data_IF_649834416220
#
_entry.id   IF_649834416220
#
_cell.length_a   1.000
_cell.length_b   1.000
_cell.length_c   1.000
_cell.angle_alpha   90.00
_cell.angle_beta   90.00
_cell.angle_gamma   90.00
#
_symmetry.space_group_name_H-M   'P 1'
#
loop_
_entity.id
_entity.type
_entity.pdbx_description
1 polymer ?
#
# COMPACT_ATOMS: atom_id res chain seq x y z
N UNK A 1 6.39 -8.79 35.48
CA UNK A 1 6.40 -8.97 33.65
C UNK A 1 7.58 -8.58 33.65
N UNK A 2 8.33 -9.09 32.51
CA UNK A 2 9.76 -8.94 32.28
C UNK A 2 9.68 -7.32 30.75
N UNK A 3 10.69 -6.76 31.72
CA UNK A 3 10.39 -5.51 29.96
C UNK A 3 10.00 -5.74 28.48
N UNK A 4 10.46 -6.94 28.67
CA UNK A 4 10.29 -7.70 27.12
C UNK A 4 9.00 -7.35 26.82
N UNK A 5 8.29 -8.20 28.12
CA UNK A 5 6.59 -8.26 27.99
C UNK A 5 5.74 -7.36 27.43
N UNK A 6 6.19 -6.33 28.53
CA UNK A 6 5.96 -4.74 28.69
C UNK A 6 6.11 -3.88 27.27
N UNK A 7 6.76 -4.41 26.61
CA UNK A 7 7.24 -3.73 25.17
C UNK A 7 6.60 -4.54 23.70
N UNK A 8 5.90 -5.49 23.84
CA UNK A 8 5.23 -6.67 23.21
C UNK A 8 3.77 -5.62 22.95
N UNK A 9 3.55 -6.16 24.38
CA UNK A 9 2.10 -5.48 25.03
C UNK A 9 1.80 -4.21 24.26
N UNK A 10 2.61 -3.16 24.70
CA UNK A 10 2.48 -1.08 23.87
C UNK A 10 3.07 -1.12 22.39
N UNK A 11 3.31 -2.57 21.52
CA UNK A 11 3.54 -2.74 20.41
C UNK A 11 1.77 -2.85 19.72
N UNK A 12 1.52 -4.06 20.55
CA UNK A 12 0.02 -4.73 20.05
C UNK A 12 -0.65 -3.63 19.94
N UNK A 13 -0.63 -2.66 21.32
CA UNK A 13 -2.26 -1.62 21.49
C UNK A 13 -1.69 -0.61 20.27
N UNK A 14 -0.22 -0.04 19.96
CA UNK A 14 0.48 0.40 18.91
C UNK A 14 -0.69 0.20 17.35
N UNK A 15 -0.24 -1.02 17.02
CA UNK A 15 -0.72 -1.55 15.68
C UNK A 15 -2.29 -1.18 15.63
N UNK A 16 -3.27 -1.79 16.57
CA UNK A 16 -4.46 -1.94 16.58
C UNK A 16 -5.01 -0.21 16.94
N UNK A 17 -4.09 0.71 17.60
CA UNK A 17 -4.43 1.51 18.11
C UNK A 17 -4.66 2.44 16.73
N UNK A 18 -3.31 2.06 15.98
CA UNK A 18 -3.24 2.91 14.29
C UNK A 18 -4.43 2.44 13.24
N UNK A 19 -5.02 1.31 13.28
CA UNK A 19 -5.55 1.09 12.52
C UNK A 19 -7.31 1.47 12.66
N UNK A 20 -7.25 1.46 13.96
CA UNK A 20 -8.61 1.89 14.82
C UNK A 20 -8.87 3.44 13.64
N UNK A 21 -7.60 4.26 14.03
CA UNK A 21 -7.60 5.97 14.08
C UNK A 21 -7.54 6.03 12.37
N UNK A 22 -7.27 4.85 11.30
CA UNK A 22 -7.61 5.00 10.25
C UNK A 22 -8.73 4.91 9.58
N UNK A 23 -9.18 3.99 10.32
CA UNK A 23 -11.14 3.68 10.41
C UNK A 23 -11.79 4.65 10.77
N UNK A 24 -11.49 5.01 11.93
CA UNK A 24 -12.33 6.74 12.03
C UNK A 24 -11.91 7.74 10.84
N UNK A 25 -10.67 8.01 11.09
CA UNK A 25 -10.56 8.45 9.80
C UNK A 25 -10.75 8.82 8.53
N UNK A 26 -12.16 7.52 8.08
CA UNK A 26 -12.85 7.11 6.95
C UNK A 26 -11.83 6.50 5.95
N UNK A 27 -10.29 6.48 6.18
CA UNK A 27 -9.43 5.76 5.11
C UNK A 27 -10.33 4.26 4.64
N UNK A 28 -10.29 4.36 3.19
CA UNK A 28 -10.83 3.04 2.80
C UNK A 28 -10.60 2.07 2.43
N UNK A 29 -9.08 1.62 2.42
CA UNK A 29 -8.11 0.53 2.30
C UNK A 29 -6.77 0.82 3.14
N UNK A 30 -7.15 -0.22 4.04
CA UNK A 30 -5.85 0.07 4.79
C UNK A 30 -4.76 -1.00 5.01
N UNK A 31 -3.54 -1.21 4.61
CA UNK A 31 -2.93 -1.75 4.93
C UNK A 31 -2.45 -2.50 6.32
N UNK A 32 -3.02 -3.36 6.54
CA UNK A 32 -2.38 -4.15 8.27
C UNK A 32 -1.07 -4.37 8.02
N UNK A 33 -0.04 -4.78 7.17
CA UNK A 33 0.94 -5.47 7.51
C UNK A 33 1.61 -6.69 6.15
N UNK A 34 2.21 -7.77 6.29
CA UNK A 34 2.78 -8.11 5.48
C UNK A 34 2.53 -9.69 5.99
N UNK A 35 2.35 -10.60 5.12
CA UNK A 35 2.13 -11.84 5.44
C UNK A 35 3.53 -12.81 4.83
N UNK A 36 4.10 -13.61 5.58
CA UNK A 36 5.44 -13.91 5.15
C UNK A 36 5.92 -15.83 5.83
N UNK A 37 6.49 -16.19 4.98
CA UNK A 37 6.92 -17.70 6.31
C UNK A 37 8.02 -17.49 7.04
N UNK A 38 6.97 -17.06 8.35
CA UNK A 38 8.12 -17.16 9.44
C UNK A 38 7.07 -16.96 10.91
N UNK A 39 7.08 -17.45 11.84
CA UNK A 39 6.48 -17.05 12.68
C UNK A 39 6.02 -16.03 13.28
N UNK A 40 4.99 -15.89 13.53
CA UNK A 40 4.04 -14.41 13.90
C UNK A 40 4.98 -13.82 15.85
N UNK A 41 5.30 -12.76 15.37
CA UNK A 41 5.88 -12.41 16.31
C UNK A 41 4.68 -11.30 17.08
N UNK A 42 4.07 -11.21 18.35
CA UNK A 42 3.65 -10.32 18.29
C UNK A 42 3.79 -8.51 18.62
N UNK A 43 3.19 -8.14 18.55
CA UNK A 43 3.71 -6.64 18.04
C UNK A 43 4.70 -6.31 17.17
N UNK A 44 4.46 -7.15 16.23
CA UNK A 44 4.82 -7.33 14.83
C UNK A 44 3.77 -6.73 13.44
N UNK A 45 4.48 -6.18 12.35
CA UNK A 45 3.18 -6.20 11.38
C UNK A 45 3.19 -7.13 10.30
N UNK A 46 4.10 -7.93 10.46
CA UNK A 46 4.67 -9.12 9.98
C UNK A 46 3.33 -10.62 10.65
N UNK A 47 3.04 -11.12 9.45
CA UNK A 47 2.12 -12.32 10.04
C UNK A 47 2.42 -13.51 9.04
N UNK A 48 1.98 -14.43 9.89
CA UNK A 48 2.13 -16.06 8.73
C UNK A 48 1.02 -16.23 7.92
N UNK A 49 -0.19 -16.14 8.86
CA UNK A 49 -1.77 -16.29 8.39
C UNK A 49 -2.49 -15.14 8.57
N UNK A 50 -4.03 -14.80 8.14
CA UNK A 50 -4.68 -13.44 7.89
C UNK A 50 -5.19 -13.79 9.58
N UNK A 51 -5.73 -14.83 10.14
CA UNK A 51 -6.09 -15.04 11.42
C UNK A 51 -5.10 -14.35 12.87
N UNK A 52 -3.83 -14.22 12.58
CA UNK A 52 -3.09 -13.61 13.37
C UNK A 52 -3.35 -11.62 13.26
N UNK A 53 -4.14 -11.18 12.34
CA UNK A 53 -4.22 -10.49 12.38
C UNK A 53 -5.76 -9.75 13.23
N UNK A 54 -6.55 -10.63 13.76
CA UNK A 54 -7.90 -10.51 14.42
C UNK A 54 -7.63 -9.70 15.85
N UNK A 55 -6.60 -9.76 16.37
CA UNK A 55 -6.57 -9.50 17.56
C UNK A 55 -6.22 -7.74 17.11
N UNK A 56 -5.70 -6.92 16.00
CA UNK A 56 -5.66 -5.54 16.02
C UNK A 56 -6.61 -5.17 14.87
N UNK A 57 -7.67 -5.98 14.36
CA UNK A 57 -8.86 -5.73 13.14
C UNK A 57 -10.31 -5.96 13.69
N UNK A 58 -10.42 -6.38 14.92
CA UNK A 58 -11.62 -6.16 15.64
C UNK A 58 -11.94 -4.77 15.11
N UNK A 59 -13.59 -4.89 15.31
CA UNK A 59 -14.39 -3.86 15.08
C UNK A 59 -14.51 -3.69 13.70
N UNK A 60 -13.78 -4.18 12.37
CA UNK A 60 -13.85 -3.81 10.90
C UNK A 60 -15.24 -3.18 10.80
N UNK A 61 -15.22 -1.72 10.07
CA UNK A 61 -15.89 -1.32 9.22
C UNK A 61 -16.41 -1.80 7.95
N UNK A 62 -17.06 -2.39 7.51
CA UNK A 62 -17.32 -2.05 6.09
C UNK A 62 -16.97 -1.78 4.96
N UNK A 63 -17.02 -0.17 5.55
CA UNK A 63 -16.50 0.52 4.64
C UNK A 63 -14.97 0.82 4.15
N UNK A 64 -14.30 -0.05 4.77
CA UNK A 64 -13.52 -0.21 5.17
C UNK A 64 -12.39 -1.73 4.29
N UNK A 65 -11.88 -1.67 3.46
CA UNK A 65 -11.00 -3.07 3.06
C UNK A 65 -9.62 -3.34 3.51
N UNK A 66 -9.55 -4.03 4.40
CA UNK A 66 -8.32 -4.74 4.83
C UNK A 66 -7.45 -5.47 3.96
N UNK A 67 -5.68 -5.07 4.13
CA UNK A 67 -5.34 -5.75 2.94
C UNK A 67 -4.43 -5.93 3.83
N UNK A 68 -3.51 -7.09 3.78
CA UNK A 68 -2.13 -7.34 3.48
C UNK A 68 -1.04 -7.68 2.33
N UNK A 69 0.27 -7.47 2.58
CA UNK A 69 0.69 -7.78 1.15
C UNK A 69 1.82 -8.81 1.44
N UNK A 70 2.13 -9.07 0.21
CA UNK A 70 3.13 -10.19 -0.17
C UNK A 70 3.75 -10.47 -1.06
N UNK A 71 5.52 -11.14 -1.26
CA UNK A 71 6.28 -10.53 -2.16
C UNK A 71 5.39 -11.69 -3.13
N UNK A 72 5.64 -11.65 -4.07
CA UNK A 72 5.79 -12.93 -4.93
C UNK A 72 6.24 -13.73 -5.09
N UNK A 73 7.43 -14.21 -3.84
CA UNK A 73 8.07 -15.65 -3.94
C UNK A 73 8.60 -15.55 -2.47
N UNK A 74 7.99 -15.11 -1.72
CA UNK A 74 8.26 -15.17 -0.35
C UNK A 74 7.52 -14.98 0.43
N UNK A 75 6.44 -16.09 -0.18
CA UNK A 75 5.25 -16.57 0.81
C UNK A 75 4.28 -18.04 0.08
N UNK A 76 4.81 -18.73 0.90
CA UNK A 76 3.87 -20.09 0.50
C UNK A 76 2.39 -19.90 0.84
N UNK A 77 1.86 -19.29 -0.22
CA UNK A 77 0.14 -19.41 -0.60
C UNK A 77 -0.48 -20.40 -0.50
N UNK A 78 0.10 -21.83 -0.14
CA UNK A 78 -0.73 -23.23 0.12
C UNK A 78 -1.07 -22.92 1.67
N UNK A 79 -0.42 -21.97 2.82
CA UNK A 79 -0.75 -22.08 3.76
C UNK A 79 -1.56 -21.39 4.25
N UNK A 80 -2.44 -20.41 3.64
CA UNK A 80 -3.38 -19.24 3.53
C UNK A 80 -4.37 -20.07 3.37
N UNK A 81 -5.57 -19.67 4.26
CA UNK A 81 -6.44 -20.22 4.90
C UNK A 81 -7.89 -19.78 3.39
N UNK A 82 -9.07 -20.32 3.16
CA UNK A 82 -10.40 -19.68 2.41
C UNK A 82 -10.55 -18.56 3.58
N UNK A 83 -11.11 -17.55 3.01
CA UNK A 83 -11.73 -16.12 3.17
C UNK A 83 -12.51 -16.57 3.82
N UNK A 84 -12.83 -16.48 5.77
CA UNK A 84 -13.48 -15.98 6.23
C UNK A 84 -14.48 -15.13 6.11
N UNK A 85 -13.97 -13.77 5.89
CA UNK A 85 -14.54 -12.41 6.12
C UNK A 85 -14.13 -11.91 7.27
N UNK A 86 -13.79 -12.37 8.73
CA UNK A 86 -13.16 -12.01 9.86
C UNK A 86 -11.80 -11.30 9.94
N UNK A 87 -11.00 -11.88 8.75
CA UNK A 87 -9.78 -11.04 8.99
C UNK A 87 -9.70 -9.92 7.54
N UNK A 88 -8.50 -10.44 6.96
CA UNK A 88 -8.63 -9.50 5.75
C UNK A 88 -9.44 -9.50 4.56
N UNK A 89 -9.51 -8.52 3.88
CA UNK A 89 -10.61 -8.39 2.90
C UNK A 89 -9.87 -8.67 1.79
N UNK A 90 -8.65 -8.69 1.64
CA UNK A 90 -7.51 -8.44 0.19
C UNK A 90 -6.37 -8.55 0.50
N UNK A 91 -5.28 -9.25 -0.71
CA UNK A 91 -4.09 -9.23 -0.58
C UNK A 91 -3.44 -8.58 -1.97
N UNK A 92 -2.31 -7.79 -1.74
CA UNK A 92 -1.93 -7.15 -2.32
C UNK A 92 -0.46 -7.95 -2.69
N UNK A 93 -0.47 -8.01 -4.15
CA UNK A 93 0.37 -9.40 -4.41
C UNK A 93 1.55 -8.03 -5.18
N UNK A 94 2.96 -8.20 -4.42
CA UNK A 94 3.95 -7.65 -5.00
C UNK A 94 5.14 -8.34 -6.20
N UNK A 95 5.24 -7.71 -7.31
CA UNK A 95 6.26 -8.61 -8.28
C UNK A 95 7.17 -7.45 -9.24
N UNK A 96 8.32 -7.87 -9.24
CA UNK A 96 9.45 -7.24 -9.51
C UNK A 96 9.04 -7.11 -10.99
N UNK A 97 9.62 -6.03 -11.91
CA UNK A 97 9.48 -6.02 -13.50
C UNK A 97 10.04 -7.86 -13.80
N UNK A 98 9.25 -7.50 -14.91
CA UNK A 98 9.53 -9.25 -15.68
C UNK A 98 8.52 -10.64 -14.69
N UNK A 99 8.47 -10.09 -13.71
CA UNK A 99 7.82 -11.22 -12.80
C UNK A 99 6.26 -10.85 -12.79
N UNK A 100 5.42 -10.09 -13.62
CA UNK A 100 3.91 -9.88 -13.49
C UNK A 100 3.04 -11.40 -14.07
N UNK A 101 3.51 -12.34 -14.84
CA UNK A 101 3.06 -13.97 -15.08
C UNK A 101 3.38 -14.84 -13.88
N UNK A 102 4.22 -14.35 -13.27
CA UNK A 102 4.44 -15.45 -11.42
C UNK A 102 3.47 -14.23 -10.51
N UNK A 103 3.47 -13.55 -10.34
CA UNK A 103 2.34 -12.61 -9.66
C UNK A 103 1.26 -13.15 -10.07
N UNK A 104 1.14 -13.17 -11.19
CA UNK A 104 -0.76 -12.89 -11.74
C UNK A 104 -0.70 -14.77 -11.04
N UNK A 105 -0.07 -15.25 -11.22
CA UNK A 105 -0.77 -17.04 -11.06
C UNK A 105 -0.42 -17.26 -9.45
N UNK A 106 0.07 -16.56 -8.36
CA UNK A 106 -0.16 -16.27 -7.01
C UNK A 106 -1.27 -15.62 -6.90
N UNK A 107 -1.37 -14.76 -7.14
CA UNK A 107 -3.18 -13.69 -7.21
C UNK A 107 -3.74 -14.55 -7.78
N UNK A 108 -3.53 -15.76 -8.97
CA UNK A 108 -4.81 -16.82 -9.00
C UNK A 108 -5.24 -17.45 -8.18
N UNK A 109 -4.00 -18.15 -7.36
CA UNK A 109 -4.17 -18.86 -6.16
C UNK A 109 -5.30 -18.11 -5.09
N UNK A 110 -4.62 -17.42 -4.90
CA UNK A 110 -5.03 -16.21 -3.81
C UNK A 110 -6.76 -15.95 -4.23
N UNK A 111 -7.19 -15.52 -5.37
CA UNK A 111 -8.80 -15.19 -5.98
C UNK A 111 -9.26 -16.24 -5.50
N UNK A 112 -9.00 -17.98 -5.45
CA UNK A 112 -9.36 -19.00 -5.67
C UNK A 112 -10.37 -19.19 -4.65
N UNK A 113 -9.07 -18.98 -3.45
CA UNK A 113 -9.67 -19.09 -1.54
C UNK A 113 -10.12 -17.77 -1.54
N UNK A 114 -11.20 -16.98 -2.14
CA UNK A 114 -12.12 -16.12 -2.09
C UNK A 114 -11.51 -14.56 -1.54
N UNK A 115 -10.32 -14.30 -1.24
CA UNK A 115 -9.74 -12.92 -1.27
C UNK A 115 -9.98 -12.07 -2.35
N UNK A 116 -10.09 -11.00 -2.26
CA UNK A 116 -10.41 -9.85 -3.40
C UNK A 116 -8.25 -9.61 -3.51
N UNK A 117 -7.92 -9.59 -4.69
CA UNK A 117 -6.52 -9.45 -5.64
C UNK A 117 -6.04 -7.63 -5.63
N UNK A 118 -5.57 -7.45 -5.52
CA UNK A 118 -4.34 -6.14 -5.79
C UNK A 118 -3.30 -6.25 -6.56
N UNK A 119 -2.99 -5.70 -7.26
CA UNK A 119 -1.48 -6.08 -7.72
C UNK A 119 -0.27 -4.72 -7.68
N UNK A 120 0.87 -4.93 -7.14
CA UNK A 120 1.85 -4.04 -7.11
C UNK A 120 2.90 -4.27 -8.23
N UNK A 121 2.62 -3.70 -9.07
CA UNK A 121 4.28 -3.89 -10.36
C UNK A 121 5.41 -2.97 -9.99
N UNK A 122 5.91 -3.76 -9.16
CA UNK A 122 7.46 -3.21 -8.93
C UNK A 122 8.43 -2.40 -9.66
N UNK A 123 8.73 -1.31 -9.72
CA UNK A 123 9.70 -0.28 -10.30
C UNK A 123 8.84 -0.14 -11.97
N UNK A 124 7.87 0.46 -12.04
CA UNK A 124 6.99 0.46 -13.32
C UNK A 124 8.02 1.40 -14.39
N UNK A 125 8.94 2.30 -13.60
CA UNK A 125 9.63 2.89 -14.10
C UNK A 125 10.48 2.15 -15.29
N UNK A 126 10.91 1.29 -14.58
CA UNK A 126 11.91 -0.06 -15.97
C UNK A 126 10.77 -0.63 -17.19
N UNK A 127 8.94 -0.47 -16.88
CA UNK A 127 8.88 -0.80 -18.13
C UNK A 127 8.78 0.00 -19.17
N UNK A 128 8.50 -0.51 -20.32
CA UNK A 128 8.74 0.14 -21.85
C UNK A 128 7.25 -0.37 -21.82
N UNK A 129 6.87 0.71 -23.21
CA UNK A 129 5.43 0.94 -23.83
C UNK A 129 4.85 -0.43 -23.71
N UNK A 130 5.79 -1.30 -24.48
CA UNK A 130 5.08 -2.79 -24.94
C UNK A 130 5.10 -3.37 -23.36
N UNK A 131 5.64 -3.12 -23.11
CA UNK A 131 5.21 -4.04 -21.59
C UNK A 131 4.69 -3.67 -20.60
N UNK A 132 3.88 -2.31 -20.58
CA UNK A 132 2.88 -1.46 -20.05
C UNK A 132 1.40 -1.94 -20.47
N UNK A 133 1.56 -2.27 -21.94
CA UNK A 133 0.29 -2.61 -22.80
C UNK A 133 0.19 -4.49 -22.37
N UNK A 134 1.26 -4.84 -22.62
CA UNK A 134 1.15 -6.41 -22.16
C UNK A 134 0.94 -6.48 -20.39
N UNK A 135 0.93 -5.95 -19.93
CA UNK A 135 0.70 -6.08 -18.45
C UNK A 135 -0.46 -6.16 -18.19
N UNK A 136 -1.09 -4.63 -19.17
CA UNK A 136 -2.82 -4.10 -18.91
C UNK A 136 -3.33 -5.35 -19.06
N UNK A 137 -3.40 -6.03 -20.40
CA UNK A 137 -3.88 -7.33 -21.29
C UNK A 137 -4.28 -8.05 -20.16
N UNK A 138 -2.62 -8.64 -19.67
CA UNK A 138 -2.83 -9.77 -18.37
C UNK A 138 -3.98 -9.37 -17.59
N UNK A 139 -3.99 -8.00 -17.06
CA UNK A 139 -4.43 -7.73 -15.53
C UNK A 139 -6.05 -8.18 -16.45
N UNK A 140 -6.49 -7.34 -17.05
CA UNK A 140 -7.62 -7.19 -17.80
C UNK A 140 -8.37 -8.63 -17.79
N UNK A 141 -7.55 -9.92 -18.25
CA UNK A 141 -8.11 -11.12 -18.01
C UNK A 141 -8.29 -11.31 -16.62
N UNK A 142 -7.63 -11.37 -15.80
CA UNK A 142 -7.51 -11.34 -14.02
C UNK A 142 -8.43 -10.75 -13.31
N UNK A 143 -8.96 -9.57 -13.74
CA UNK A 143 -9.50 -8.77 -13.24
C UNK A 143 -9.22 -8.43 -11.87
N UNK A 144 -8.36 -7.82 -11.42
CA UNK A 144 -8.24 -7.67 -9.63
C UNK A 144 -9.02 -6.33 -9.35
N UNK A 145 -8.60 -6.03 -8.13
CA UNK A 145 -9.55 -4.79 -7.63
C UNK A 145 -8.61 -3.85 -7.70
N UNK A 146 -7.37 -4.14 -8.61
CA UNK A 146 -6.73 -3.07 -8.66
C UNK A 146 -5.37 -3.49 -9.32
N UNK A 147 -4.82 -2.39 -9.87
CA UNK A 147 -3.17 -2.57 -10.60
C UNK A 147 -2.46 -1.32 -10.10
N UNK A 148 -1.38 -0.89 -9.25
CA UNK A 148 -0.73 0.27 -9.08
C UNK A 148 0.55 0.44 -9.43
N UNK A 149 0.68 1.99 -10.46
CA UNK A 149 1.98 1.95 -10.74
C UNK A 149 3.13 2.31 -9.43
N UNK A 150 4.28 1.80 -9.58
CA UNK A 150 5.02 1.31 -7.74
C UNK A 150 6.10 2.47 -8.42
N UNK A 151 6.53 3.60 -8.30
CA UNK A 151 7.65 3.90 -8.06
C UNK A 151 8.78 3.98 -6.39
N UNK A 152 9.12 2.52 -7.15
CA UNK A 152 10.16 1.68 -5.93
C UNK A 152 11.23 2.85 -5.23
N UNK A 153 11.91 3.25 -6.31
CA UNK A 153 12.96 3.96 -5.96
C UNK A 153 12.66 5.44 -5.13
N UNK A 154 11.60 5.49 -5.57
CA UNK A 154 11.74 7.08 -5.14
C UNK A 154 12.38 8.41 -6.50
N UNK A 155 12.30 7.66 -7.47
CA UNK A 155 13.06 8.34 -9.17
C UNK A 155 12.17 8.87 -9.92
N UNK A 156 10.94 8.66 -9.80
CA UNK A 156 9.91 8.96 -10.66
C UNK A 156 9.48 10.69 -11.24
N UNK A 157 9.85 11.62 -11.82
CA UNK A 157 9.61 12.42 -11.98
C UNK A 157 7.73 12.88 -12.40
N UNK A 158 7.20 13.96 -12.56
CA UNK A 158 5.82 13.94 -12.92
C UNK A 158 5.39 13.05 -14.25
N UNK A 159 6.35 13.39 -15.47
CA UNK A 159 6.10 13.23 -16.97
C UNK A 159 6.23 12.13 -16.68
N UNK A 160 7.10 11.03 -16.44
CA UNK A 160 7.76 9.57 -16.32
C UNK A 160 6.05 9.18 -15.62
N UNK A 161 5.68 9.74 -14.70
CA UNK A 161 4.06 8.62 -13.76
C UNK A 161 3.03 9.33 -15.14
N UNK A 162 2.91 10.28 -15.70
CA UNK A 162 1.82 10.60 -16.44
C UNK A 162 2.16 9.70 -17.74
N UNK A 163 3.06 9.44 -18.37
CA UNK A 163 3.50 8.94 -19.39
C UNK A 163 3.01 7.35 -18.91
N UNK A 164 3.63 6.57 -17.78
CA UNK A 164 2.73 6.04 -17.55
C UNK A 164 1.36 5.52 -17.23
N UNK A 165 0.55 6.66 -16.51
CA UNK A 165 -0.42 6.55 -16.52
C UNK A 165 -1.46 6.58 -17.65
N UNK A 166 -0.95 7.42 -18.31
CA UNK A 166 -1.62 7.33 -19.64
C UNK A 166 -1.58 6.08 -20.56
N UNK A 167 -0.73 5.32 -20.73
CA UNK A 167 -0.85 4.03 -21.33
C UNK A 167 -1.81 2.78 -20.54
N UNK A 168 -1.39 3.07 -19.46
CA UNK A 168 -1.95 2.43 -18.30
C UNK A 168 -3.78 2.36 -18.48
N UNK A 169 -3.99 3.57 -18.67
CA UNK A 169 -5.31 4.17 -18.74
C UNK A 169 -6.42 3.75 -19.83
N UNK A 170 -5.32 3.50 -20.68
CA UNK A 170 -5.84 3.72 -22.21
C UNK A 170 -6.08 1.74 -22.60
N UNK A 171 -5.58 1.42 -21.71
CA UNK A 171 -5.47 -0.15 -21.95
C UNK A 171 -6.55 -0.84 -20.97
N UNK A 172 -6.18 -0.75 -20.00
CA UNK A 172 -6.55 -1.22 -18.72
C UNK A 172 -8.21 -0.81 -18.81
N UNK A 173 -9.36 -2.32 -18.30
CA UNK A 173 -10.40 -1.86 -18.23
C UNK A 173 -10.54 -1.09 -16.90
N UNK A 174 -12.59 -0.26 -17.38
CA UNK A 174 -12.26 0.83 -16.54
C UNK A 174 -12.79 0.24 -15.30
N UNK A 175 -13.50 -0.76 -14.52
CA UNK A 175 -13.65 -1.28 -13.43
C UNK A 175 -12.40 -1.46 -12.57
N UNK A 176 -10.83 -1.46 -13.18
CA UNK A 176 -10.03 -1.79 -12.67
C UNK A 176 -9.00 -0.43 -11.97
N UNK A 177 -9.33 -0.85 -10.43
CA UNK A 177 -9.02 0.38 -10.13
C UNK A 177 -7.07 0.67 -10.46
N UNK A 178 -6.70 1.80 -11.15
CA UNK A 178 -5.34 2.22 -11.38
C UNK A 178 -4.97 3.05 -10.21
N UNK A 179 -3.67 2.39 -9.09
CA UNK A 179 -3.37 3.60 -8.44
C UNK A 179 -1.80 3.47 -8.50
N UNK A 180 -1.26 4.59 -7.33
CA UNK A 180 -0.12 4.80 -7.29
C UNK A 180 0.54 5.22 -6.10
N UNK A 181 1.57 4.22 -6.15
CA UNK A 181 2.23 3.93 -4.52
C UNK A 181 3.66 4.52 -4.98
N UNK A 182 4.47 5.42 -4.27
CA UNK A 182 5.32 6.33 -4.43
C UNK A 182 6.30 6.65 -3.34
N UNK A 183 7.79 6.09 -3.56
CA UNK A 183 8.82 6.25 -2.28
C UNK A 183 9.35 7.72 -2.31
N UNK A 184 9.93 8.27 -1.42
CA UNK A 184 10.10 9.98 -1.38
C UNK A 184 11.93 9.97 -1.81
N UNK A 185 12.47 9.35 -2.36
CA UNK A 185 13.79 9.32 -2.14
C UNK A 185 14.53 10.85 -2.74
N UNK A 186 13.89 11.27 -3.80
CA UNK A 186 13.62 12.55 -4.27
C UNK A 186 13.00 13.58 -3.99
N UNK A 187 11.77 13.25 -2.89
CA UNK A 187 11.16 14.17 -2.41
C UNK A 187 9.81 14.60 -3.16
N UNK A 188 9.55 13.64 -3.99
CA UNK A 188 8.54 14.09 -5.18
C UNK A 188 6.97 13.04 -5.05
N UNK A 189 7.42 12.33 -3.62
CA UNK A 189 6.12 11.29 -3.25
C UNK A 189 5.01 11.88 -2.88
N UNK A 190 4.59 12.95 -2.58
CA UNK A 190 3.72 14.28 -2.59
C UNK A 190 2.81 14.63 -3.54
N UNK A 191 3.90 15.40 -4.75
CA UNK A 191 3.97 15.91 -5.66
C UNK A 191 3.50 15.25 -6.87
N UNK A 192 4.21 14.07 -6.74
CA UNK A 192 3.68 13.06 -7.94
C UNK A 192 1.78 12.48 -7.58
N UNK A 193 1.70 12.34 -6.70
CA UNK A 193 0.93 12.27 -5.97
C UNK A 193 -0.83 12.84 -6.40
N UNK A 194 0.36 13.88 -6.17
CA UNK A 194 -1.28 15.34 -6.29
C UNK A 194 -0.98 15.64 -8.01
N UNK A 195 -0.04 15.04 -8.67
CA UNK A 195 -0.25 14.96 -9.95
C UNK A 195 -0.98 14.07 -10.84
N UNK A 196 -1.01 12.80 -10.54
CA UNK A 196 -1.24 11.84 -10.42
C UNK A 196 -3.72 11.15 -9.82
N UNK A 197 -3.74 12.41 -8.95
CA UNK A 197 -4.91 12.68 -8.75
C UNK A 197 -5.56 13.43 -9.26
N UNK A 198 -4.93 14.81 -9.85
CA UNK A 198 -5.53 15.55 -10.61
C UNK A 198 -5.60 15.64 -12.07
N UNK A 199 -4.87 14.40 -13.16
CA UNK A 199 -4.69 13.83 -14.07
C UNK A 199 -6.28 13.29 -14.08
N UNK A 200 -6.66 12.29 -13.16
CA UNK A 200 -7.37 11.32 -12.97
C UNK A 200 -8.89 12.53 -12.61
N UNK A 201 -8.97 13.79 -12.10
CA UNK A 201 -9.96 14.55 -11.49
C UNK A 201 -10.92 14.32 -12.48
N UNK A 202 -10.71 14.52 -13.57
CA UNK A 202 -12.03 15.02 -14.47
C UNK A 202 -12.37 13.09 -15.38
N UNK A 203 -12.09 12.15 -14.83
CA UNK A 203 -11.81 10.96 -15.21
C UNK A 203 -13.07 10.08 -14.50
N UNK A 204 -13.75 8.94 -15.12
CA UNK A 204 -14.66 8.07 -14.62
C UNK A 204 -13.71 6.62 -13.74
N UNK A 205 -12.61 6.98 -14.03
CA UNK A 205 -11.42 5.66 -13.29
C UNK A 205 -11.50 5.82 -12.25
N UNK A 206 -11.75 4.78 -11.22
CA UNK A 206 -11.79 4.67 -9.70
C UNK A 206 -9.87 3.98 -9.81
N UNK A 207 -9.26 5.48 -9.04
CA UNK A 207 -8.28 5.67 -8.58
C UNK A 207 -7.75 5.15 -7.07
N UNK A 208 -6.27 4.76 -6.79
CA UNK A 208 -5.87 4.82 -5.36
C UNK A 208 -4.60 5.22 -5.44
N UNK A 209 -4.24 6.01 -3.94
CA UNK A 209 -3.06 6.59 -3.90
C UNK A 209 -2.13 6.20 -2.42
N UNK A 210 -1.21 5.02 -2.79
CA UNK A 210 -1.03 4.46 -1.24
C UNK A 210 -0.32 5.84 -0.60
N UNK A 211 0.04 6.11 1.09
CA UNK A 211 0.49 6.33 2.10
C UNK A 211 0.37 6.14 2.83
N UNK A 212 1.60 6.68 4.17
CA UNK A 212 1.45 6.12 5.21
C UNK A 212 2.09 7.61 6.46
N UNK A 213 1.34 7.27 7.74
CA UNK A 213 1.44 8.23 8.24
C UNK A 213 3.28 8.68 8.82
N UNK A 214 2.99 9.75 8.71
CA UNK A 214 4.52 10.90 8.78
C UNK A 214 5.39 10.12 7.53
N UNK A 215 4.70 9.88 6.23
CA UNK A 215 5.59 8.80 5.51
C UNK A 215 6.71 7.98 5.80
N UNK A 216 6.09 7.34 7.03
CA UNK A 216 7.12 5.96 7.09
C UNK A 216 7.35 5.15 6.26
N UNK A 217 8.47 4.55 5.94
CA UNK A 217 8.92 3.80 5.04
C UNK A 217 10.33 3.51 4.61
N UNK A 218 10.53 2.89 3.28
CA UNK A 218 12.45 2.64 3.26
C UNK A 218 13.17 3.38 2.99
N UNK A 219 14.11 4.05 2.99
CA UNK A 219 15.03 5.18 2.39
C UNK A 219 14.06 6.48 3.30
N UNK A 220 14.34 7.42 2.22
CA UNK A 220 13.12 8.43 2.63
C UNK A 220 11.71 8.58 2.80
N UNK A 221 11.34 7.36 2.75
CA UNK A 221 9.53 7.36 3.04
C UNK A 221 9.10 7.11 1.83
N UNK A 222 7.50 7.09 1.91
CA UNK A 222 6.29 7.04 1.26
C UNK A 222 5.80 8.96 1.04
N UNK A 223 4.65 8.39 0.71
CA UNK A 223 3.98 9.93 0.61
C UNK A 223 3.15 9.85 1.99
N UNK A 224 2.95 10.79 2.50
CA UNK A 224 2.39 11.25 3.71
C UNK A 224 1.62 11.24 3.77
N UNK A 225 0.20 10.57 4.83
CA UNK A 225 -1.51 10.01 4.58
C UNK A 225 -1.62 11.20 5.17
N UNK A 226 -1.19 12.17 6.08
CA UNK A 226 -2.04 13.87 6.65
C UNK A 226 -1.87 14.85 5.44
N UNK A 227 -0.48 15.06 4.66
CA UNK A 227 -0.72 15.64 3.34
C UNK A 227 -2.25 15.21 2.29
N UNK A 228 -2.03 14.12 1.64
CA UNK A 228 -2.17 14.01 0.89
C UNK A 228 -4.00 13.81 1.03
N UNK A 229 -4.55 13.12 2.36
CA UNK A 229 -5.82 13.60 2.85
C UNK A 229 -6.37 14.77 3.02
N UNK A 230 -5.54 15.84 3.79
CA UNK A 230 -5.96 17.03 3.30
C UNK A 230 -5.69 17.71 1.99
N UNK A 231 -5.11 17.39 1.11
CA UNK A 231 -4.94 17.75 -0.39
C UNK A 231 -6.53 17.42 -0.71
N UNK A 232 -6.54 16.45 -0.22
CA UNK A 232 -7.70 15.48 -1.15
C UNK A 232 -9.46 16.18 -0.52
N UNK A 233 -9.38 16.17 0.77
CA UNK A 233 -10.40 17.21 1.61
C UNK A 233 -10.23 18.50 0.67
N UNK A 234 -9.33 19.36 1.00
CA UNK A 234 -9.46 20.41 -0.02
C UNK A 234 -9.23 20.49 -1.27
N UNK A 235 -9.35 20.10 -2.20
CA UNK A 235 -9.65 20.26 -3.58
C UNK A 235 -10.38 18.93 -4.43
N UNK A 236 -10.58 18.08 -3.75
CA UNK A 236 -11.16 16.92 -4.27
C UNK A 236 -12.74 17.02 -3.85
N UNK A 237 -12.92 17.86 -2.71
CA UNK A 237 -13.69 17.34 -1.51
C UNK A 237 -14.37 16.05 -0.76
N UNK A 238 -12.97 15.74 -0.54
CA UNK A 238 -13.34 14.40 0.04
C UNK A 238 -13.61 14.75 2.09
N UNK A 239 -14.23 13.82 2.44
CA UNK A 239 -14.38 13.63 3.42
C UNK A 239 -13.51 12.68 4.63
N UNK A 240 -11.92 13.52 4.59
CA UNK A 240 -10.75 12.11 5.59
C UNK A 240 -11.06 13.46 7.17
N UNK A 241 -11.16 12.53 8.28
CA UNK A 241 -11.02 13.38 9.62
C UNK A 241 -9.74 13.21 9.48
N UNK A 242 -9.16 14.78 9.42
CA UNK A 242 -7.63 14.96 9.58
C UNK A 242 -7.17 15.24 11.48
N UNK A 243 -8.69 15.15 12.09
CA UNK A 243 -7.97 15.09 13.61
C UNK A 243 -7.84 13.82 14.23
N UNK A 244 -8.63 12.35 13.50
CA UNK A 244 -7.99 10.99 13.87
C UNK A 244 -6.39 10.85 13.49
N UNK A 245 -6.23 11.22 11.92
CA UNK A 245 -4.94 10.73 11.62
C UNK A 245 -3.70 11.89 12.48
N UNK A 246 -4.20 13.26 12.71
CA UNK A 246 -3.04 14.00 13.67
C UNK A 246 -3.11 12.99 15.19
N UNK A 247 -3.87 13.02 15.42
CA UNK A 247 -4.19 11.89 16.92
C UNK A 247 -3.48 10.76 16.40
N UNK A 248 -3.50 10.13 15.40
CA UNK A 248 -2.89 8.60 15.48
C UNK A 248 -0.92 8.92 15.42
N UNK A 249 -0.88 9.83 15.18
CA UNK A 249 0.72 10.62 15.10
C UNK A 249 1.16 10.72 16.44
N UNK A 250 0.72 11.66 16.43
CA UNK A 250 0.69 12.12 18.09
C UNK A 250 0.48 11.25 18.99
N UNK A 251 0.22 10.08 18.87
CA UNK A 251 -0.34 9.22 20.51
C UNK A 251 1.11 7.84 20.04
N UNK A 252 1.07 7.41 18.25
CA UNK A 252 1.74 6.37 17.69
C UNK A 252 3.18 6.59 16.89
N UNK A 253 3.48 7.61 16.34
CA UNK A 253 3.70 7.68 15.06
C UNK A 253 5.33 8.51 15.98
N UNK A 254 5.76 9.07 16.94
CA UNK A 254 6.39 10.27 16.50
C UNK A 254 7.47 9.08 17.77
N UNK A 255 7.39 8.08 18.72
CA UNK A 255 8.01 6.93 19.37
C UNK A 255 9.02 6.25 18.21
N UNK A 256 7.96 6.18 16.72
CA UNK A 256 8.64 4.98 15.55
C UNK A 256 9.66 5.83 14.79
N UNK A 257 9.35 7.52 14.88
CA UNK A 257 10.09 8.30 14.03
C UNK A 257 11.70 8.54 14.54
N UNK A 258 11.32 8.91 16.13
CA UNK A 258 12.54 9.40 17.24
C UNK A 258 13.37 8.12 16.67
N UNK A 259 12.89 6.45 17.01
CA UNK A 259 13.48 5.31 17.17
C UNK A 259 14.80 4.94 16.01
N UNK A 260 13.57 4.96 14.35
CA UNK A 260 13.74 4.46 13.47
C UNK A 260 14.52 5.49 12.06
N UNK A 261 14.05 6.85 12.67
CA UNK A 261 14.38 7.68 11.52
C UNK A 261 14.36 7.02 10.00
N UNK A 262 13.51 7.30 9.61
CA UNK A 262 13.52 7.83 8.16
C UNK A 262 13.17 9.23 7.46
N UNK A 263 12.83 9.45 6.37
CA UNK A 263 13.02 10.89 5.73
C UNK A 263 14.67 11.06 4.83
N UNK A 264 14.40 12.84 4.31
CA UNK A 264 15.76 12.58 3.45
C UNK A 264 16.82 12.33 4.14
N UNK A 265 17.63 11.69 3.02
CA UNK A 265 19.06 11.63 3.15
C UNK A 265 20.06 11.83 2.28
N UNK A 266 20.89 11.82 2.02
CA UNK A 266 21.88 12.61 0.75
C UNK A 266 22.24 10.59 0.13
N UNK A 267 23.05 9.68 0.96
CA UNK A 267 22.64 8.47 0.41
C UNK A 267 21.54 7.78 -0.34
N UNK A 268 20.10 7.71 -0.06
CA UNK A 268 19.11 7.60 -0.03
C UNK A 268 18.80 8.41 -1.56
N UNK A 269 19.03 9.68 -1.95
CA UNK A 269 18.73 10.14 -2.86
C UNK A 269 19.75 10.06 -4.02
N UNK A 270 20.75 9.93 -3.55
CA UNK A 270 21.81 9.64 -4.64
C UNK A 270 22.34 8.12 -5.53
N UNK A 271 22.08 7.37 -4.23
CA UNK A 271 22.43 6.04 -4.45
C UNK A 271 21.48 5.23 -4.39
N UNK A 272 19.89 4.81 -4.16
CA UNK A 272 19.39 4.43 -4.53
C UNK A 272 18.42 4.63 -5.98
N UNK A 273 18.56 5.57 -6.47
CA UNK A 273 17.92 6.12 -7.90
C UNK A 273 18.67 6.08 -8.75
N UNK A 274 20.14 5.08 -8.94
CA UNK A 274 21.01 4.94 -9.78
C UNK A 274 21.93 3.23 -9.23
#
# INVERSE_FOLDING_TARGET
ISSAASDVYKRQGVIRGIIHKLQNANIEVIECGWLKDSENKEGSSFYHVPSDLLTYIDGKKKECTYVAMIDWNRYDDSVLPENDGTSLDAIRVVFPYQKAKEGLKIGARIKAKGYKVFFQAANTLAYSESDLIELADRINVFKPEGLSIVDTFGAMYEDDLIRIAKILDAHLDNDIRLGFHSHNNQQMAFANSMAFVNYFAESNRNIMVDSSLCGMGRGAGNATTELITSFLNRKHHKNYNLDEILDAIDTYMVWFEEKFKWGYSTPYSVSYTH
#
